data_IF_469107634227
#
_entry.id   IF_469107634227
#
_cell.length_a   1.000
_cell.length_b   1.000
_cell.length_c   1.000
_cell.angle_alpha   90.00
_cell.angle_beta   90.00
_cell.angle_gamma   90.00
#
_symmetry.space_group_name_H-M   'P 1'
#
loop_
_entity.id
_entity.type
_entity.pdbx_description
1 polymer ?
#
# COMPACT_ATOMS: atom_id res chain seq x y z
N UNK A 1 -2.98 30.47 1.96
CA UNK A 1 -3.54 29.28 0.79
C UNK A 1 -2.30 28.85 0.52
N UNK A 2 -1.84 27.32 0.49
CA UNK A 2 -0.88 27.02 0.18
C UNK A 2 -1.20 26.15 -1.14
N UNK A 3 -0.64 27.02 -2.57
CA UNK A 3 -0.45 26.53 -3.54
C UNK A 3 0.23 25.26 -3.98
N UNK A 4 -0.73 24.57 -4.37
CA UNK A 4 -0.93 23.05 -5.07
C UNK A 4 0.28 22.92 -6.36
N UNK A 5 1.42 22.31 -6.13
CA UNK A 5 2.36 22.23 -6.77
C UNK A 5 1.72 21.18 -7.69
N UNK A 6 1.30 21.55 -9.05
CA UNK A 6 1.22 20.21 -10.26
C UNK A 6 2.72 20.06 -10.53
N UNK A 7 3.07 18.80 -10.32
CA UNK A 7 3.98 18.07 -10.70
C UNK A 7 3.44 17.62 -11.70
N UNK A 8 3.35 18.57 -12.72
CA UNK A 8 3.24 17.41 -14.26
C UNK A 8 3.97 16.74 -14.76
N UNK A 9 4.02 15.56 -14.65
CA UNK A 9 5.03 14.53 -15.24
C UNK A 9 5.15 14.80 -17.07
N UNK A 10 6.43 15.06 -17.10
CA UNK A 10 6.57 15.29 -18.49
C UNK A 10 6.16 13.72 -19.26
N UNK A 11 4.91 13.61 -20.10
CA UNK A 11 4.73 13.38 -21.01
C UNK A 11 6.29 13.18 -22.06
N UNK A 12 6.93 12.28 -21.99
CA UNK A 12 8.06 12.16 -22.89
C UNK A 12 7.22 10.45 -23.02
N UNK A 13 6.60 10.53 -24.43
CA UNK A 13 6.19 8.93 -24.85
C UNK A 13 7.63 8.17 -25.07
N UNK A 14 7.98 7.78 -24.11
CA UNK A 14 8.66 6.44 -23.71
C UNK A 14 7.67 5.39 -24.64
N UNK A 15 7.77 4.99 -26.35
CA UNK A 15 7.70 3.75 -26.51
C UNK A 15 7.73 2.70 -25.75
N UNK A 16 7.43 2.14 -24.72
CA UNK A 16 7.15 0.93 -24.06
C UNK A 16 6.44 -0.36 -25.00
N UNK A 17 6.85 -1.22 -24.71
CA UNK A 17 6.15 -2.45 -25.25
C UNK A 17 5.30 -2.96 -23.71
N UNK A 18 4.09 -3.32 -24.14
CA UNK A 18 2.88 -3.17 -23.12
C UNK A 18 2.68 -4.97 -23.60
N UNK A 19 3.12 -5.89 -22.34
CA UNK A 19 2.40 -7.22 -21.64
C UNK A 19 1.46 -7.61 -21.19
N UNK A 20 0.48 -8.28 -21.98
CA UNK A 20 -0.95 -8.02 -21.43
C UNK A 20 -1.47 -9.17 -21.50
N UNK A 21 -0.66 -10.42 -21.98
CA UNK A 21 -0.90 -11.61 -22.03
C UNK A 21 0.13 -12.72 -21.93
N UNK A 22 0.46 -13.63 -20.99
CA UNK A 22 1.44 -14.25 -21.20
C UNK A 22 1.01 -15.68 -20.50
N UNK A 23 2.36 -16.89 -20.73
CA UNK A 23 2.65 -18.24 -19.53
C UNK A 23 3.81 -18.28 -19.22
N UNK A 24 3.55 -19.31 -18.11
CA UNK A 24 4.72 -18.77 -16.88
C UNK A 24 5.86 -19.21 -17.51
N UNK A 25 6.06 -20.14 -18.90
CA UNK A 25 7.43 -20.04 -19.59
C UNK A 25 7.65 -18.84 -20.39
N UNK A 26 6.56 -18.46 -20.90
CA UNK A 26 7.20 -17.34 -21.90
C UNK A 26 7.33 -15.89 -20.82
N UNK A 27 6.76 -16.07 -19.64
CA UNK A 27 7.31 -14.27 -18.65
C UNK A 27 8.61 -14.91 -18.08
N UNK A 28 8.84 -16.17 -17.96
CA UNK A 28 9.81 -16.40 -17.22
C UNK A 28 10.97 -16.23 -18.14
N UNK A 29 11.10 -16.87 -19.49
CA UNK A 29 12.07 -16.66 -20.25
C UNK A 29 12.23 -15.10 -20.78
N UNK A 30 11.26 -14.44 -20.88
CA UNK A 30 11.65 -13.09 -21.00
C UNK A 30 12.13 -12.64 -19.95
N UNK A 31 11.77 -12.51 -18.25
CA UNK A 31 12.31 -11.99 -17.09
C UNK A 31 13.60 -12.35 -17.33
N UNK A 32 14.20 -13.64 -17.48
CA UNK A 32 15.77 -13.89 -17.32
C UNK A 32 16.61 -13.16 -18.50
N UNK A 33 16.10 -13.18 -19.68
CA UNK A 33 16.65 -12.63 -20.71
C UNK A 33 17.19 -11.06 -20.60
N UNK A 34 16.36 -10.99 -19.39
CA UNK A 34 16.59 -9.04 -18.86
C UNK A 34 17.22 -9.11 -17.63
N UNK A 35 17.82 -10.22 -16.97
CA UNK A 35 18.83 -10.65 -15.89
C UNK A 35 18.17 -10.23 -14.48
N UNK A 36 16.86 -10.72 -14.96
CA UNK A 36 15.35 -10.85 -13.24
C UNK A 36 15.63 -12.55 -13.24
N UNK A 37 15.99 -12.57 -11.62
CA UNK A 37 16.57 -14.47 -11.30
C UNK A 37 15.19 -14.49 -10.39
N UNK A 38 14.51 -15.54 -11.92
CA UNK A 38 12.96 -15.89 -11.69
C UNK A 38 12.85 -16.82 -10.36
N UNK A 39 14.03 -17.57 -10.41
CA UNK A 39 14.39 -18.82 -9.01
C UNK A 39 14.16 -17.77 -7.83
N UNK A 40 14.01 -16.23 -7.64
CA UNK A 40 13.50 -16.06 -5.97
C UNK A 40 12.18 -15.81 -6.06
N UNK A 41 10.99 -16.46 -6.87
CA UNK A 41 9.93 -15.74 -6.72
C UNK A 41 9.17 -17.33 -6.29
N UNK A 42 8.49 -16.70 -5.19
CA UNK A 42 7.95 -17.59 -4.72
C UNK A 42 8.34 -18.82 -2.97
N UNK A 43 9.67 -17.90 -2.47
CA UNK A 43 10.84 -17.67 -1.37
C UNK A 43 10.47 -16.60 -0.98
N UNK A 44 9.52 -17.16 0.35
CA UNK A 44 9.43 -15.67 1.93
C UNK A 44 7.93 -15.34 1.43
N UNK A 45 8.62 -14.43 1.16
CA UNK A 45 7.10 -13.05 1.03
C UNK A 45 6.97 -12.88 -0.16
N UNK A 46 7.94 -13.71 -0.98
CA UNK A 46 7.27 -13.53 -2.80
C UNK A 46 6.81 -14.22 -3.06
N UNK A 47 5.58 -13.88 -4.34
CA UNK A 47 4.86 -14.56 -5.00
C UNK A 47 5.46 -15.50 -6.27
N UNK A 48 5.10 -16.89 -6.23
CA UNK A 48 5.63 -16.99 -7.51
C UNK A 48 4.96 -16.64 -8.62
N UNK A 49 5.65 -16.80 -10.06
CA UNK A 49 5.68 -16.32 -11.30
C UNK A 49 4.01 -16.37 -11.36
N UNK A 50 3.55 -17.85 -11.56
CA UNK A 50 2.33 -18.06 -12.07
C UNK A 50 1.25 -17.13 -11.53
N UNK A 51 1.64 -16.74 -10.19
CA UNK A 51 0.51 -15.36 -9.44
C UNK A 51 0.90 -14.09 -9.77
N UNK A 52 2.09 -13.66 -11.15
CA UNK A 52 2.03 -12.81 -11.97
C UNK A 52 1.74 -13.13 -13.01
N UNK A 53 1.98 -14.03 -13.79
CA UNK A 53 0.96 -14.32 -15.24
C UNK A 53 -0.39 -14.42 -15.00
N UNK A 54 -0.74 -14.76 -13.71
CA UNK A 54 -2.69 -14.33 -13.24
C UNK A 54 -3.18 -12.63 -13.00
N UNK A 55 -2.10 -12.10 -12.57
CA UNK A 55 -2.19 -10.71 -12.48
C UNK A 55 -2.22 -9.97 -13.65
N UNK A 56 -1.01 -10.38 -14.64
CA UNK A 56 -0.87 -9.73 -16.12
C UNK A 56 -2.32 -10.30 -17.08
N UNK A 57 -2.98 -11.59 -17.13
CA UNK A 57 -3.74 -12.40 -17.76
C UNK A 57 -5.42 -11.66 -17.33
N UNK A 58 -5.30 -11.34 -16.01
CA UNK A 58 -6.42 -10.56 -15.33
C UNK A 58 -6.59 -9.02 -15.77
N UNK A 59 -5.57 -8.86 -15.85
CA UNK A 59 -4.44 -7.27 -16.18
C UNK A 59 -5.14 -6.14 -14.78
N UNK A 60 -5.04 -6.76 -13.54
CA UNK A 60 -4.47 -6.56 -12.12
C UNK A 60 -3.36 -6.13 -12.20
N UNK A 61 -2.77 -5.99 -12.97
CA UNK A 61 -0.93 -5.19 -13.70
C UNK A 61 -1.22 -5.43 -14.98
N UNK A 62 -0.18 -4.38 -15.40
CA UNK A 62 0.64 -4.91 -16.81
C UNK A 62 2.26 -4.70 -16.31
N UNK A 63 3.01 -5.19 -17.37
CA UNK A 63 4.44 -5.06 -17.77
C UNK A 63 4.74 -4.19 -18.94
N UNK A 64 5.69 -3.15 -18.65
CA UNK A 64 6.28 -2.55 -19.63
C UNK A 64 7.17 -2.71 -19.38
N UNK A 65 8.45 -2.78 -20.57
CA UNK A 65 9.36 -3.25 -21.19
C UNK A 65 9.94 -1.49 -21.73
N UNK A 66 11.05 -1.00 -21.14
CA UNK A 66 11.88 0.15 -21.81
C UNK A 66 12.41 0.28 -22.43
N UNK A 67 11.98 0.56 -23.80
CA UNK A 67 13.01 0.25 -24.73
C UNK A 67 14.61 0.82 -24.91
N UNK A 68 14.76 1.70 -24.13
CA UNK A 68 16.32 2.23 -24.00
C UNK A 68 16.87 1.43 -23.31
N UNK A 69 16.36 0.95 -21.91
CA UNK A 69 17.36 0.41 -20.90
C UNK A 69 16.96 -1.55 -20.76
N UNK A 70 15.73 -1.83 -21.71
CA UNK A 70 15.52 -3.42 -21.94
C UNK A 70 14.48 -3.56 -20.28
N UNK A 71 14.70 -2.58 -19.07
CA UNK A 71 14.38 -2.94 -18.29
C UNK A 71 12.63 -3.32 -18.37
N UNK A 72 12.26 -4.28 -17.39
CA UNK A 72 10.89 -4.50 -16.57
C UNK A 72 10.58 -3.91 -15.90
N UNK A 73 8.99 -3.21 -15.74
CA UNK A 73 8.79 -2.29 -15.09
C UNK A 73 7.20 -2.80 -14.75
N UNK A 74 6.90 -3.16 -13.89
CA UNK A 74 5.48 -3.17 -13.09
C UNK A 74 4.47 -2.55 -12.69
N UNK A 75 3.67 -2.09 -13.72
CA UNK A 75 2.49 -1.00 -13.44
C UNK A 75 1.19 -1.96 -12.56
N UNK A 76 0.82 -0.96 -11.21
CA UNK A 76 -0.28 -1.07 -10.65
C UNK A 76 -1.14 0.03 -10.30
N UNK A 77 -2.53 -0.54 -10.16
CA UNK A 77 -3.23 0.85 -10.10
C UNK A 77 -4.16 0.47 -9.04
N UNK A 78 -3.63 0.75 -7.54
CA UNK A 78 -4.68 0.30 -6.22
C UNK A 78 -5.61 1.59 -6.04
N UNK A 79 -6.66 1.49 -5.66
CA UNK A 79 -7.70 2.39 -5.40
C UNK A 79 -7.67 2.18 -3.78
N UNK A 80 -8.45 3.74 -3.10
CA UNK A 80 -8.44 3.77 -1.91
C UNK A 80 -9.68 4.57 -1.72
N UNK A 81 -10.86 3.62 -1.15
CA UNK A 81 -12.16 4.49 -1.42
C UNK A 81 -12.31 4.81 0.42
N UNK A 82 -12.17 6.21 0.30
CA UNK A 82 -12.93 7.04 1.61
C UNK A 82 -14.68 7.22 1.00
N UNK A 83 -15.17 6.56 1.94
CA UNK A 83 -16.63 5.75 2.32
C UNK A 83 -17.30 6.54 3.25
N UNK A 84 -17.80 7.50 3.17
CA UNK A 84 -17.84 8.85 4.17
C UNK A 84 -19.21 8.58 4.92
N UNK A 85 -19.97 8.98 5.92
CA UNK A 85 -21.17 8.91 6.55
C UNK A 85 -20.99 10.29 7.41
N UNK A 86 -21.69 11.27 7.15
CA UNK A 86 -20.98 12.43 8.09
C UNK A 86 -19.34 12.72 8.22
N UNK A 87 -19.44 12.96 9.55
CA UNK A 87 -17.78 12.85 10.11
C UNK A 87 -17.50 11.36 10.36
N UNK A 88 -17.33 10.47 9.77
CA UNK A 88 -17.58 8.71 9.97
C UNK A 88 -16.48 8.70 9.00
N UNK A 89 -15.92 7.91 8.76
CA UNK A 89 -15.44 7.04 7.82
C UNK A 89 -15.03 5.49 7.79
N UNK A 90 -15.56 4.47 6.58
CA UNK A 90 -15.51 2.96 6.78
C UNK A 90 -14.22 2.34 6.92
N UNK A 91 -13.86 2.00 7.68
CA UNK A 91 -12.03 1.33 8.16
C UNK A 91 -12.65 -0.48 7.98
N UNK A 92 -11.39 -1.32 7.22
CA UNK A 92 -11.55 -2.70 7.13
C UNK A 92 -10.44 -2.71 8.73
N UNK A 93 -11.21 -3.35 10.09
CA UNK A 93 -10.54 -3.59 10.62
C UNK A 93 -9.87 -4.68 11.14
N UNK A 94 -10.11 -6.14 10.13
CA UNK A 94 -9.47 -7.24 10.12
C UNK A 94 -10.36 -8.12 9.38
N UNK A 95 -9.52 -9.11 8.76
CA UNK A 95 -10.12 -9.87 7.66
C UNK A 95 -9.21 -11.47 8.40
N UNK A 96 -10.18 -12.70 7.81
CA UNK A 96 -9.78 -14.07 8.21
C UNK A 96 -10.28 -14.22 6.89
N UNK A 97 -8.84 -14.71 6.75
CA UNK A 97 -8.58 -15.92 5.77
C UNK A 97 -9.29 -17.11 5.54
N UNK A 98 -9.26 -18.34 4.78
CA UNK A 98 -10.39 -19.45 3.92
C UNK A 98 -9.39 -20.68 4.99
N UNK A 99 -7.95 -20.52 5.41
CA UNK A 99 -7.27 -20.93 6.32
C UNK A 99 -7.21 -20.59 7.64
N UNK A 100 -8.29 -19.82 7.83
CA UNK A 100 -8.31 -19.52 9.15
C UNK A 100 -7.57 -18.43 10.12
N UNK A 101 -6.38 -18.04 8.93
CA UNK A 101 -5.69 -16.70 9.61
C UNK A 101 -6.08 -15.45 9.73
N UNK A 102 -6.35 -14.80 10.82
CA UNK A 102 -6.87 -13.66 11.33
C UNK A 102 -6.07 -12.98 11.07
N UNK A 103 -6.05 -11.67 10.00
CA UNK A 103 -5.06 -10.31 9.81
C UNK A 103 -5.86 -9.41 10.35
N UNK A 104 -5.49 -8.57 11.95
CA UNK A 104 -5.57 -7.35 11.85
C UNK A 104 -4.93 -6.24 10.60
N UNK A 105 -5.80 -5.86 10.30
CA UNK A 105 -6.36 -4.11 9.22
C UNK A 105 -6.48 -3.13 9.50
N UNK A 106 -5.86 -1.98 9.42
CA UNK A 106 -6.22 -1.01 10.17
C UNK A 106 -6.14 0.34 8.42
N UNK A 107 -7.11 -0.38 7.56
CA UNK A 107 -7.27 0.37 5.78
C UNK A 107 -8.23 0.75 5.58
N UNK A 108 -8.58 1.57 4.30
CA UNK A 108 -10.14 2.09 4.09
C UNK A 108 -10.32 1.13 3.41
N UNK A 109 -11.52 0.85 2.76
CA UNK A 109 -11.73 0.18 1.41
C UNK A 109 -11.21 0.65 0.67
N UNK A 110 -10.47 -0.57 0.14
CA UNK A 110 -9.17 -0.61 -0.83
C UNK A 110 -9.42 -2.02 -1.68
N UNK A 111 -9.34 -1.91 -3.30
CA UNK A 111 -9.07 -2.86 -4.28
C UNK A 111 -8.06 -2.55 -5.41
N UNK A 112 -7.91 -3.19 -6.64
CA UNK A 112 -7.19 -2.89 -7.92
C UNK A 112 -7.78 -2.42 -8.57
N UNK A 113 -7.92 -1.48 -9.43
CA UNK A 113 -8.72 -1.41 -10.87
C UNK A 113 -8.63 -2.44 -11.77
N UNK A 114 -9.50 -2.87 -11.74
CA UNK A 114 -9.44 -3.69 -13.32
C UNK A 114 -9.56 -3.21 -14.97
N UNK A 115 -9.65 -3.74 -15.74
CA UNK A 115 -9.70 -3.30 -17.25
C UNK A 115 -10.68 -2.93 -17.57
N UNK A 116 -11.79 -3.93 -17.10
CA UNK A 116 -13.44 -3.81 -17.07
C UNK A 116 -13.42 -1.78 -16.41
N UNK A 117 -13.04 -1.61 -15.24
CA UNK A 117 -13.48 -0.97 -15.12
C UNK A 117 -12.91 0.98 -15.54
N UNK A 118 -14.26 1.64 -15.94
CA UNK A 118 -14.01 3.03 -16.86
C UNK A 118 -13.20 4.24 -16.09
N UNK A 119 -12.86 4.24 -15.43
CA UNK A 119 -12.05 4.98 -14.34
C UNK A 119 -11.85 4.47 -13.00
N UNK A 120 -11.19 4.89 -11.69
CA UNK A 120 -10.95 4.69 -10.05
C UNK A 120 -12.56 4.96 -9.56
N UNK A 121 -13.25 5.53 -9.61
CA UNK A 121 -14.64 5.37 -9.66
C UNK A 121 -15.39 4.01 -9.72
N UNK A 122 -15.43 3.87 -10.77
CA UNK A 122 -16.63 2.38 -11.31
C UNK A 122 -15.47 1.31 -10.58
N UNK A 123 -14.42 1.31 -10.04
CA UNK A 123 -13.53 0.55 -9.39
C UNK A 123 -13.99 0.33 -7.98
N UNK A 124 -14.31 2.39 -7.36
CA UNK A 124 -14.90 2.18 -6.00
C UNK A 124 -16.45 1.34 -5.46
N UNK A 125 -17.12 1.85 -6.95
CA UNK A 125 -18.55 1.23 -6.68
C UNK A 125 -18.44 -0.22 -6.71
N UNK A 126 -17.71 -1.10 -7.68
CA UNK A 126 -17.11 -2.51 -7.40
C UNK A 126 -16.71 -3.11 -6.79
N UNK A 127 -15.71 -2.59 -6.13
CA UNK A 127 -15.23 -2.62 -4.76
C UNK A 127 -16.51 -2.50 -3.75
N UNK A 128 -17.46 -1.99 -3.62
CA UNK A 128 -18.54 -1.71 -2.12
C UNK A 128 -19.50 -2.92 -2.94
N UNK A 129 -19.44 -3.40 -3.95
CA UNK A 129 -20.22 -4.26 -4.01
C UNK A 129 -19.84 -5.87 -3.55
N UNK A 130 -18.30 -5.93 -4.17
CA UNK A 130 -17.98 -7.19 -3.58
C UNK A 130 -17.40 -7.78 -2.26
N UNK A 131 -17.26 -5.98 -1.69
CA UNK A 131 -16.72 -6.55 -0.30
C UNK A 131 -17.87 -6.16 0.91
N UNK A 132 -18.83 -5.11 0.41
CA UNK A 132 -20.08 -4.95 1.40
C UNK A 132 -21.17 -5.52 0.78
N UNK A 133 -21.10 -6.06 -0.16
CA UNK A 133 -22.66 -6.77 -0.65
C UNK A 133 -23.36 -5.80 -0.78
N UNK A 134 -23.56 -4.24 -0.84
CA UNK A 134 -24.15 -3.29 -1.30
C UNK A 134 -24.16 -2.79 -2.34
N UNK A 135 -25.21 -3.28 -3.31
CA UNK A 135 -25.69 -2.32 -4.70
C UNK A 135 -25.63 -1.20 -4.95
N UNK A 136 -24.65 0.01 -5.45
CA UNK A 136 -24.85 0.92 -5.77
C UNK A 136 -24.30 1.29 -7.03
N UNK A 137 -25.03 2.84 -7.69
CA UNK A 137 -24.80 3.09 -8.66
C UNK A 137 -25.10 4.39 -8.91
N UNK A 138 -23.46 5.24 -9.76
CA UNK A 138 -23.61 6.76 -10.05
C UNK A 138 -25.15 7.71 -9.32
N UNK A 139 -25.71 7.05 -10.45
CA UNK A 139 -27.07 7.92 -9.87
C UNK A 139 -28.14 7.37 -9.09
N UNK A 140 -27.24 7.07 -8.03
CA UNK A 140 -28.23 6.34 -7.16
C UNK A 140 -28.36 7.71 -5.49
N UNK A 141 -29.68 7.96 -5.48
CA UNK A 141 -29.95 9.26 -4.84
C UNK A 141 -29.24 9.51 -2.84
N UNK A 142 -28.34 10.08 -3.00
CA UNK A 142 -27.62 10.22 -1.72
C UNK A 142 -26.68 9.33 -1.88
N UNK A 143 -25.82 8.98 -3.08
CA UNK A 143 -24.41 8.09 -3.35
C UNK A 143 -23.64 9.03 -3.70
N UNK A 144 -23.01 9.96 -3.62
CA UNK A 144 -22.52 11.07 -4.02
C UNK A 144 -20.86 10.73 -4.03
N UNK A 145 -20.19 11.28 -5.77
CA UNK A 145 -18.57 11.43 -5.85
C UNK A 145 -18.18 12.66 -5.51
N UNK A 146 -17.36 13.09 -4.48
CA UNK A 146 -16.52 13.96 -4.27
C UNK A 146 -15.21 14.06 -4.88
N UNK A 147 -15.77 14.48 -6.59
CA UNK A 147 -14.55 14.48 -7.72
C UNK A 147 -13.49 15.05 -7.31
N UNK A 148 -13.56 15.98 -6.87
CA UNK A 148 -12.56 17.62 -6.51
C UNK A 148 -11.70 16.99 -5.30
N UNK A 149 -12.27 16.21 -4.62
CA UNK A 149 -11.02 15.61 -3.62
C UNK A 149 -10.27 14.51 -4.36
N UNK A 150 -10.92 13.52 -5.47
CA UNK A 150 -9.97 12.56 -5.47
C UNK A 150 -8.44 13.06 -6.03
N UNK A 151 -7.80 12.23 -5.31
CA UNK A 151 -6.24 12.37 -5.49
C UNK A 151 -5.69 11.63 -5.99
N UNK A 152 -4.87 11.29 -7.37
CA UNK A 152 -3.70 10.18 -7.65
C UNK A 152 -2.12 10.67 -7.55
N UNK A 153 -1.36 9.50 -7.01
CA UNK A 153 -0.01 9.40 -6.61
C UNK A 153 0.74 8.40 -7.38
N UNK A 154 1.38 9.01 -7.61
CA UNK A 154 2.12 7.83 -8.87
C UNK A 154 3.73 7.39 -7.92
N UNK A 155 4.03 6.55 -7.10
CA UNK A 155 4.83 6.29 -6.81
C UNK A 155 5.99 4.91 -6.92
N UNK A 156 7.12 5.15 -7.04
CA UNK A 156 8.17 3.92 -7.94
C UNK A 156 8.82 3.25 -6.53
N UNK A 157 9.00 1.83 -6.93
CA UNK A 157 9.61 1.25 -5.65
C UNK A 157 9.86 -0.15 -5.77
N UNK A 158 10.50 -1.07 -5.58
CA UNK A 158 11.00 -2.50 -5.86
C UNK A 158 9.58 -3.40 -5.04
N UNK A 159 9.43 -4.44 -6.04
CA UNK A 159 8.38 -4.90 -5.60
C UNK A 159 8.53 -6.22 -4.89
N UNK A 160 8.25 -6.09 -3.48
CA UNK A 160 8.40 -6.85 -2.53
C UNK A 160 7.85 -8.27 -3.02
N UNK A 161 6.94 -8.27 -3.55
CA UNK A 161 6.20 -9.77 -4.16
C UNK A 161 6.93 -10.23 -5.26
N UNK A 162 7.82 -9.29 -6.10
CA UNK A 162 8.55 -10.04 -7.18
C UNK A 162 9.90 -9.28 -7.35
N UNK A 163 10.67 -9.66 -6.60
CA UNK A 163 12.06 -9.41 -6.53
C UNK A 163 12.72 -9.01 -8.10
N UNK A 164 13.51 -7.95 -8.29
CA UNK A 164 14.22 -7.50 -9.44
C UNK A 164 13.65 -6.98 -10.06
N UNK A 165 11.49 -6.71 -10.10
CA UNK A 165 11.05 -6.41 -10.91
C UNK A 165 10.74 -4.76 -10.10
N UNK A 166 10.91 -3.66 -10.54
CA UNK A 166 10.48 -2.21 -10.02
C UNK A 166 9.52 -2.36 -9.96
N UNK A 167 8.38 -1.33 -9.45
CA UNK A 167 7.01 -1.45 -9.56
C UNK A 167 6.55 -0.14 -9.40
N UNK A 168 5.53 0.59 -10.50
CA UNK A 168 4.96 1.75 -10.35
C UNK A 168 3.52 1.79 -10.17
N UNK A 169 3.36 2.36 -9.04
CA UNK A 169 1.85 2.60 -8.00
C UNK A 169 1.14 4.00 -8.70
N UNK A 170 0.42 3.65 -9.23
CA UNK A 170 -0.42 4.85 -9.70
C UNK A 170 -1.83 4.58 -8.77
N UNK A 171 -1.84 4.91 -7.19
CA UNK A 171 -2.51 5.23 -6.28
C UNK A 171 -3.85 6.06 -6.66
N UNK A 172 -4.74 5.93 -6.56
CA UNK A 172 -6.05 6.43 -6.37
C UNK A 172 -6.87 6.49 -5.37
N UNK A 173 -7.12 7.99 -4.80
CA UNK A 173 -7.96 8.18 -3.73
C UNK A 173 -9.00 8.40 -3.94
N UNK A 174 -10.85 8.15 -3.28
CA UNK A 174 -11.79 7.81 -4.39
C UNK A 174 -12.52 8.39 -3.15
N UNK A 175 -13.34 9.80 -3.33
CA UNK A 175 -14.39 10.30 -2.52
C UNK A 175 -15.81 9.79 -2.70
N UNK A 176 -16.16 9.26 -1.80
CA UNK A 176 -17.70 8.68 -1.42
C UNK A 176 -18.51 9.09 -0.63
N UNK A 177 -19.69 9.48 -0.50
CA UNK A 177 -20.67 10.05 0.56
C UNK A 177 -21.57 9.47 0.72
N UNK A 178 -22.31 8.98 1.30
CA UNK A 178 -23.21 8.39 1.77
C UNK A 178 -24.52 9.14 2.39
N UNK A 179 -25.42 10.17 2.07
CA UNK A 179 -26.22 11.34 2.62
C UNK A 179 -27.11 10.55 3.62
N UNK A 180 -27.67 11.24 4.26
CA UNK A 180 -28.54 11.07 5.38
C UNK A 180 -29.76 11.41 4.89
N UNK A 181 -30.91 9.89 5.72
CA UNK A 181 -32.11 10.35 4.84
C UNK A 181 -32.39 10.14 3.46
N UNK A 182 -31.24 8.93 2.88
CA UNK A 182 -31.75 8.95 1.37
C UNK A 182 -31.46 7.16 0.85
N UNK A 183 -31.86 7.39 -0.25
CA UNK A 183 -32.17 5.74 -0.63
C UNK A 183 -30.82 5.08 -0.22
N UNK A 184 -29.36 5.78 -0.99
CA UNK A 184 -28.18 5.21 -0.62
C UNK A 184 -27.94 5.14 0.86
N UNK A 185 -28.61 5.33 2.36
CA UNK A 185 -28.33 5.44 3.33
C UNK A 185 -29.16 4.03 3.65
N UNK A 186 -30.14 3.65 3.09
CA UNK A 186 -30.92 2.71 3.22
C UNK A 186 -30.35 1.47 2.58
N UNK A 187 -29.45 1.58 1.63
CA UNK A 187 -28.83 0.15 1.13
C UNK A 187 -27.68 0.07 1.66
N UNK A 188 -26.95 0.68 2.87
CA UNK A 188 -26.01 0.35 3.91
C UNK A 188 -25.96 0.29 4.85
N UNK A 189 -27.55 -0.30 5.06
CA UNK A 189 -28.40 -0.64 6.63
C UNK A 189 -28.02 -1.85 7.02
N UNK A 190 -27.58 -2.90 6.50
CA UNK A 190 -26.86 -4.14 6.98
C UNK A 190 -25.06 -3.65 6.94
N UNK A 191 -24.78 -2.34 6.35
CA UNK A 191 -23.34 -1.99 6.64
C UNK A 191 -23.16 -1.17 7.93
N UNK A 192 -24.35 -1.51 8.90
CA UNK A 192 -24.34 -0.36 10.35
C UNK A 192 -24.79 0.93 10.34
N UNK A 193 -25.16 1.58 8.92
CA UNK A 193 -25.84 2.91 8.79
C UNK A 193 -27.71 2.69 9.18
N UNK A 194 -27.83 3.33 9.68
CA UNK A 194 -26.81 4.70 10.12
C UNK A 194 -26.37 5.16 11.78
N UNK A 195 -26.84 4.02 12.24
CA UNK A 195 -25.82 3.73 13.18
C UNK A 195 -24.63 3.88 13.49
N UNK A 196 -23.62 4.22 12.42
CA UNK A 196 -22.46 3.58 12.39
C UNK A 196 -21.74 2.48 13.31
N UNK A 197 -22.74 1.05 13.36
CA UNK A 197 -22.27 -0.43 13.88
C UNK A 197 -21.16 -0.86 13.53
N UNK A 198 -20.58 -1.62 14.10
CA UNK A 198 -19.31 -2.74 13.38
C UNK A 198 -20.52 -3.61 12.65
N UNK A 199 -19.67 -4.18 12.00
CA UNK A 199 -20.30 -5.44 11.08
C UNK A 199 -19.05 -6.22 10.21
N UNK A 200 -19.58 -7.07 9.99
CA UNK A 200 -19.12 -8.07 9.13
C UNK A 200 -19.50 -8.63 7.67
N UNK A 201 -18.94 -8.74 6.59
CA UNK A 201 -19.18 -9.07 5.33
C UNK A 201 -18.33 -10.33 4.90
N UNK A 202 -18.51 -11.12 3.93
CA UNK A 202 -18.04 -12.45 3.47
C UNK A 202 -17.75 -12.10 1.76
N UNK A 203 -16.52 -12.24 1.61
CA UNK A 203 -16.57 -12.38 -0.19
C UNK A 203 -15.91 -14.04 -0.55
N UNK A 204 -16.53 -14.43 -1.41
CA UNK A 204 -16.20 -15.49 -2.11
C UNK A 204 -15.14 -15.53 -2.93
N UNK A 205 -13.93 -16.21 -2.68
CA UNK A 205 -13.15 -16.82 -3.75
C UNK A 205 -12.95 -18.31 -4.09
N UNK A 206 -12.19 -18.71 -5.06
CA UNK A 206 -11.76 -19.51 -5.57
C UNK A 206 -11.03 -20.13 -4.08
N UNK A 207 -10.44 -20.31 -3.60
CA UNK A 207 -9.33 -20.57 -2.34
C UNK A 207 -10.26 -20.53 -1.26
N UNK A 208 -11.63 -20.51 -1.39
CA UNK A 208 -12.78 -19.94 0.15
C UNK A 208 -12.76 -18.51 0.27
N UNK A 209 -14.07 -18.81 1.08
CA UNK A 209 -14.71 -17.39 2.02
C UNK A 209 -13.51 -16.85 2.16
N UNK A 210 -13.45 -15.64 2.30
CA UNK A 210 -12.72 -14.21 3.03
C UNK A 210 -13.72 -13.54 4.06
N UNK A 211 -13.39 -13.67 4.83
CA UNK A 211 -14.70 -12.74 6.13
C UNK A 211 -13.48 -11.32 6.17
N UNK A 212 -14.47 -9.61 6.48
CA UNK A 212 -14.12 -9.03 6.45
C UNK A 212 -14.58 -8.75 7.92
N UNK A 213 -13.97 -7.36 8.97
CA UNK A 213 -14.61 -7.04 10.11
C UNK A 213 -14.34 -5.26 9.63
N UNK A 214 -15.53 -4.64 9.64
CA UNK A 214 -15.81 -3.31 9.10
C UNK A 214 -16.32 -2.34 10.33
N UNK A 215 -15.66 -1.53 10.25
CA UNK A 215 -15.94 -0.43 11.62
C UNK A 215 -16.15 1.35 10.89
N UNK A 216 -16.64 1.92 11.31
CA UNK A 216 -16.97 3.42 10.97
C UNK A 216 -16.37 3.94 12.39
N UNK A 217 -15.21 4.80 11.97
CA UNK A 217 -14.23 5.61 12.23
C UNK A 217 -14.33 7.01 12.63
N UNK A 218 -14.68 8.01 13.64
CA UNK A 218 -14.12 9.45 12.98
C UNK A 218 -12.99 9.50 12.27
N UNK A 219 -13.38 10.54 11.20
CA UNK A 219 -12.70 10.45 10.01
C UNK A 219 -10.87 11.30 10.73
N UNK A 220 -10.89 12.20 11.53
CA UNK A 220 -9.76 12.66 12.52
C UNK A 220 -9.42 11.08 13.26
N UNK A 221 -10.16 10.85 14.40
CA UNK A 221 -9.45 9.57 14.46
C UNK A 221 -8.74 8.64 13.93
N UNK A 222 -9.37 8.35 12.42
CA UNK A 222 -8.62 7.58 11.60
C UNK A 222 -7.25 7.90 11.05
N UNK A 223 -6.87 9.35 10.88
CA UNK A 223 -6.04 9.55 10.21
C UNK A 223 -5.08 9.76 11.12
N UNK A 224 -5.25 10.20 12.55
CA UNK A 224 -4.43 10.51 13.84
C UNK A 224 -3.82 8.66 14.14
N UNK A 225 -4.67 7.78 13.77
CA UNK A 225 -4.36 6.49 14.16
C UNK A 225 -3.72 5.91 12.92
N UNK A 226 -2.89 6.71 11.95
CA UNK A 226 -2.63 6.18 10.66
C UNK A 226 -2.98 4.66 10.09
N UNK A 227 -4.49 5.05 10.20
CA UNK A 227 -5.44 3.91 8.97
C UNK A 227 -4.61 4.61 7.38
N UNK A 228 -4.67 3.19 6.94
CA UNK A 228 -3.85 3.37 5.76
C UNK A 228 -5.29 3.57 4.91
N UNK A 229 -4.62 4.62 3.46
CA UNK A 229 -5.46 4.82 2.88
C UNK A 229 -6.30 6.16 2.36
N UNK A 230 -5.50 7.18 3.38
CA UNK A 230 -5.48 8.45 3.75
C UNK A 230 -4.41 9.49 2.53
N UNK A 231 -4.70 9.91 1.43
CA UNK A 231 -3.71 11.04 1.48
C UNK A 231 -2.54 11.57 1.96
N UNK A 232 -1.23 11.32 1.77
CA UNK A 232 -0.20 12.42 2.18
C UNK A 232 -0.05 11.50 4.45
N UNK A 233 -0.73 10.44 4.29
CA UNK A 233 -0.22 9.64 5.40
C UNK A 233 1.01 8.91 5.36
N UNK A 234 1.66 9.31 6.71
CA UNK A 234 3.47 8.90 6.66
C UNK A 234 3.52 6.98 6.70
N UNK A 235 3.77 6.67 5.60
CA UNK A 235 3.91 5.30 5.39
C UNK A 235 5.28 4.87 6.25
N UNK A 236 4.50 4.26 7.69
CA UNK A 236 4.99 3.55 8.20
C UNK A 236 5.81 2.46 7.86
N UNK A 237 6.90 1.92 6.99
CA UNK A 237 7.39 0.51 6.92
C UNK A 237 7.60 0.68 5.29
N UNK A 238 8.33 1.05 5.28
CA UNK A 238 9.50 0.45 3.87
C UNK A 238 10.78 1.69 4.04
N UNK A 239 11.45 1.90 5.15
CA UNK A 239 12.99 1.87 5.09
C UNK A 239 13.77 1.48 5.96
N UNK A 240 14.00 0.64 5.45
CA UNK A 240 15.03 -0.54 5.59
C UNK A 240 15.53 -0.67 4.28
N UNK A 241 16.47 0.21 3.62
CA UNK A 241 17.29 -0.04 2.56
C UNK A 241 18.78 -0.38 3.58
N UNK A 242 19.01 -1.40 3.80
CA UNK A 242 20.08 -2.11 4.45
C UNK A 242 21.23 -1.12 3.00
N UNK A 243 21.58 -0.12 3.10
CA UNK A 243 23.29 -0.42 2.42
C UNK A 243 24.25 0.66 3.46
N UNK A 244 25.05 -0.31 3.88
CA UNK A 244 26.15 -0.05 4.75
C UNK A 244 27.29 -1.10 4.16
N UNK A 245 27.88 -0.48 2.12
CA UNK A 245 28.38 -1.28 1.32
C UNK A 245 29.21 -0.92 2.51
N UNK A 246 30.73 -2.07 2.34
CA UNK A 246 31.96 -1.63 2.97
C UNK A 246 32.86 -0.82 1.70
N UNK A 247 33.42 0.30 2.67
CA UNK A 247 35.00 0.71 1.76
C UNK A 247 35.94 -0.03 2.42
N UNK A 248 36.73 -0.91 1.62
CA UNK A 248 37.79 -1.54 1.48
C UNK A 248 38.59 -0.29 1.43
N UNK A 249 39.43 0.08 2.66
CA UNK A 249 40.91 1.45 1.97
C UNK A 249 41.72 0.35 2.60
N UNK A 250 42.94 0.29 1.51
CA UNK A 250 44.06 -1.01 1.61
C UNK A 250 45.36 -0.15 2.58
N UNK A 251 45.74 -0.46 3.68
CA UNK A 251 47.40 -0.53 3.69
C UNK A 251 48.26 0.56 4.10
N UNK A 252 48.51 1.26 5.30
CA UNK A 252 49.86 1.40 5.38
C UNK A 252 50.47 1.41 6.46
N UNK A 253 51.43 0.12 6.55
CA UNK A 253 52.07 -0.24 7.51
C UNK A 253 53.31 0.63 8.11
N UNK A 254 53.64 0.98 9.30
CA UNK A 254 55.29 1.48 9.81
C UNK A 254 55.33 1.49 11.39
N UNK A 255 55.84 0.41 11.86
CA UNK A 255 56.11 0.12 13.52
C UNK A 255 57.09 1.31 13.79
N UNK A 256 56.54 1.70 15.45
CA UNK A 256 57.73 1.76 16.60
C UNK A 256 57.46 2.63 17.38
N UNK A 257 57.43 1.93 18.79
CA UNK A 257 57.85 1.97 20.05
C UNK A 257 57.42 3.29 21.13
N UNK A 258 57.52 3.05 22.56
CA UNK A 258 58.24 3.57 23.21
C UNK A 258 56.96 4.01 24.49
N UNK A 259 56.50 3.08 25.79
CA UNK A 259 57.55 2.74 26.93
C UNK A 259 57.72 4.34 27.53
N UNK A 260 56.52 4.72 28.80
CA UNK A 260 56.89 5.14 30.04
C UNK A 260 56.05 5.44 30.29
N UNK A 261 55.99 5.11 31.94
CA UNK A 261 56.13 5.83 33.35
C UNK A 261 55.41 7.28 33.80
N UNK A 262 54.16 7.14 34.55
CA UNK A 262 54.20 7.60 35.58
C UNK A 262 52.93 7.81 36.24
N UNK A 263 52.09 7.21 37.12
CA UNK A 263 52.18 7.26 38.83
C UNK A 263 51.70 8.69 39.46
N UNK A 264 50.54 8.54 40.29
CA UNK A 264 50.35 9.52 41.49
C UNK A 264 48.85 9.93 41.48
N UNK A 265 48.45 8.78 42.05
CA UNK A 265 47.95 8.73 43.25
C UNK A 265 46.75 9.99 44.11
N UNK A 266 45.78 9.22 44.86
CA UNK A 266 45.65 9.97 46.20
C UNK A 266 44.48 11.32 45.93
N UNK A 267 42.94 10.91 46.44
CA UNK A 267 41.75 11.79 46.55
C UNK A 267 40.76 11.47 47.13
N UNK A 268 40.13 10.63 48.14
CA UNK A 268 39.13 10.25 48.67
C UNK A 268 38.05 11.63 49.13
N UNK A 269 37.16 11.45 49.02
CA UNK A 269 35.83 12.08 50.20
C UNK A 269 34.93 13.13 49.59
N UNK A 270 34.21 12.91 50.14
CA UNK A 270 32.72 12.61 50.88
C UNK A 270 31.78 13.71 50.84
N UNK A 271 30.19 12.66 50.55
CA UNK A 271 28.97 13.00 51.48
C UNK A 271 28.39 14.67 50.93
N UNK A 272 27.08 14.57 50.92
CA UNK A 272 25.63 14.10 51.15
C UNK A 272 24.43 14.80 50.32
N UNK A 273 23.76 14.23 50.05
CA UNK A 273 22.21 14.27 51.04
C UNK A 273 21.23 15.44 51.00
N UNK A 274 20.16 15.29 50.84
CA UNK A 274 18.89 15.81 50.99
C UNK A 274 18.45 16.45 50.04
N UNK A 275 17.26 16.57 49.41
CA UNK A 275 15.69 16.29 49.54
C UNK A 275 15.09 17.78 50.22
N UNK A 276 14.28 18.13 49.43
CA UNK A 276 12.74 18.27 49.48
C UNK A 276 11.99 19.58 48.73
N UNK A 277 10.86 19.21 48.16
CA UNK A 277 9.49 20.10 47.74
C UNK A 277 9.56 21.17 47.98
N UNK A 278 8.47 21.98 46.64
CA UNK A 278 7.50 22.67 46.87
C UNK A 278 6.99 21.90 45.65
#
# INVERSE_FOLDING_TARGET
>A
MPSCFRCGVPQRFLRSISITKATDESLSALLEERGIDVSQFGLGESKPISALVKEINEGSCRLEVERRSGSVVRYVEPIFVQLRYGNMVLIERARLQPNGKRRESRTLLAEKREPSDRGPFEAAIRAIWQKLNVEVHRDMDGFLHEKIEDVTFTDRRDSASYPGIPAVYLTHYVHVVVKENSPAEAAFKECGLPGCSEFETDEEKPSGTVKFTWRWMVIQEARISGVKGFPGGARRGSLQSLSSVATDDPGEGGARRGSLDSQIDDGAARRGSLASQV
#
